data_IF_693214189874
#
_entry.id   IF_693214189874
#
_cell.length_a   1.000
_cell.length_b   1.000
_cell.length_c   1.000
_cell.angle_alpha   90.00
_cell.angle_beta   90.00
_cell.angle_gamma   90.00
#
_symmetry.space_group_name_H-M   'P 1'
#
loop_
_entity.id
_entity.type
_entity.pdbx_description
1 polymer ?
#
# COMPACT_ATOMS: atom_id res chain seq x y z
N UNK A 1 2.45 11.98 21.56
CA UNK A 1 2.99 10.52 22.00
C UNK A 1 2.80 9.09 20.97
N UNK A 2 1.71 9.02 20.56
CA UNK A 2 1.18 8.72 19.25
C UNK A 2 2.18 8.47 18.20
N UNK A 3 2.68 10.05 18.00
CA UNK A 3 3.28 10.37 16.63
C UNK A 3 5.09 10.09 16.39
N UNK A 4 5.09 9.98 17.76
CA UNK A 4 6.42 9.49 18.32
C UNK A 4 6.71 7.79 18.25
N UNK A 5 5.55 7.31 18.61
CA UNK A 5 5.98 5.54 18.07
C UNK A 5 5.92 5.24 16.73
N UNK A 6 4.91 5.85 16.16
CA UNK A 6 5.30 5.93 14.44
C UNK A 6 6.53 6.64 13.98
N UNK A 7 6.84 7.35 14.60
CA UNK A 7 8.06 8.14 14.03
C UNK A 7 9.15 7.10 14.32
N UNK A 8 8.83 6.39 15.48
CA UNK A 8 10.07 5.42 16.19
C UNK A 8 9.88 3.76 14.73
N UNK A 9 8.45 3.45 14.68
CA UNK A 9 8.70 2.30 14.22
C UNK A 9 8.93 2.79 12.58
N UNK A 10 9.39 3.73 12.05
CA UNK A 10 9.08 4.13 11.22
C UNK A 10 11.01 4.21 11.01
N UNK A 11 11.32 5.00 11.65
CA UNK A 11 13.12 4.92 12.12
C UNK A 11 13.71 3.41 12.22
N UNK A 12 13.14 2.33 12.82
CA UNK A 12 13.59 1.12 12.67
C UNK A 12 13.44 0.52 11.33
N UNK A 13 11.95 0.67 10.72
CA UNK A 13 12.09 0.35 9.34
C UNK A 13 12.63 1.05 8.35
N UNK A 14 13.67 2.22 8.49
CA UNK A 14 14.62 2.91 7.74
C UNK A 14 16.01 2.47 8.11
N UNK A 15 16.36 2.19 9.72
CA UNK A 15 17.52 1.35 9.47
C UNK A 15 17.37 -0.09 8.88
N UNK A 16 16.29 -1.03 9.12
CA UNK A 16 16.43 -1.82 8.34
C UNK A 16 16.47 -1.93 6.75
N UNK A 17 15.64 -0.44 5.98
CA UNK A 17 15.74 -0.56 4.74
C UNK A 17 17.26 0.12 3.40
N UNK A 18 17.99 0.83 4.85
CA UNK A 18 18.85 2.02 4.81
C UNK A 18 20.55 0.86 5.13
N UNK A 19 20.26 -0.43 5.85
CA UNK A 19 21.06 -1.38 5.67
C UNK A 19 21.38 -2.37 4.37
N UNK A 20 20.07 -2.06 3.31
CA UNK A 20 20.32 -2.69 2.29
C UNK A 20 21.10 -2.16 1.16
N UNK A 21 21.37 -0.56 1.28
CA UNK A 21 22.39 0.03 0.17
C UNK A 21 23.46 0.07 -0.22
N UNK A 22 24.39 -0.17 1.30
CA UNK A 22 25.56 -0.55 1.20
C UNK A 22 25.88 -1.81 1.32
N UNK A 23 25.05 -3.34 1.49
CA UNK A 23 25.60 -4.50 1.11
C UNK A 23 26.01 -5.05 0.06
N UNK A 24 25.54 -4.14 -1.22
CA UNK A 24 25.74 -4.74 -2.78
C UNK A 24 26.66 -4.54 -3.49
N UNK A 25 27.74 -3.88 -2.99
CA UNK A 25 29.15 -3.36 -3.93
C UNK A 25 29.79 -5.26 -4.03
N UNK A 26 29.36 -6.28 -3.53
CA UNK A 26 29.92 -8.06 -3.91
C UNK A 26 28.93 -8.53 -4.28
N UNK A 27 27.92 -8.76 -4.71
CA UNK A 27 27.93 -10.38 -5.01
C UNK A 27 27.33 -10.32 -6.25
N UNK A 28 28.04 -10.81 -7.48
CA UNK A 28 27.79 -11.70 -8.63
C UNK A 28 27.78 -12.81 -8.68
N UNK A 29 26.33 -13.13 -8.36
CA UNK A 29 26.06 -14.67 -9.25
C UNK A 29 24.57 -15.13 -9.12
N UNK A 30 23.25 -14.84 -9.03
CA UNK A 30 21.75 -15.35 -9.22
C UNK A 30 21.24 -14.85 -10.53
N UNK A 31 21.86 -15.98 -11.23
CA UNK A 31 21.23 -16.08 -12.84
C UNK A 31 21.18 -17.59 -12.82
N UNK A 32 20.24 -17.76 -12.07
CA UNK A 32 19.09 -18.90 -12.33
C UNK A 32 17.79 -18.44 -13.53
N UNK A 33 17.54 -19.15 -14.41
CA UNK A 33 16.02 -18.92 -14.93
C UNK A 33 14.84 -18.63 -14.33
N UNK A 34 14.36 -17.88 -13.48
CA UNK A 34 13.45 -18.09 -12.74
C UNK A 34 12.50 -17.67 -13.54
N UNK A 35 11.33 -18.61 -13.56
CA UNK A 35 9.99 -19.08 -14.04
C UNK A 35 9.18 -17.64 -13.84
N UNK A 36 8.87 -16.22 -14.52
CA UNK A 36 8.82 -14.81 -14.42
C UNK A 36 6.77 -14.92 -14.05
N UNK A 37 6.63 -16.36 -13.73
CA UNK A 37 5.14 -16.66 -13.14
C UNK A 37 4.67 -16.11 -11.88
N UNK A 38 5.63 -15.59 -10.87
CA UNK A 38 5.59 -15.39 -9.76
C UNK A 38 5.06 -14.05 -9.42
N UNK A 39 5.09 -13.12 -10.18
CA UNK A 39 4.36 -11.69 -9.92
C UNK A 39 3.02 -11.75 -10.13
N UNK A 40 2.74 -12.61 -11.67
CA UNK A 40 1.41 -12.81 -11.85
C UNK A 40 0.61 -13.59 -11.15
N UNK A 41 1.31 -14.93 -10.49
CA UNK A 41 0.64 -15.67 -9.09
C UNK A 41 0.64 -14.89 -8.33
N UNK A 42 1.34 -13.88 -7.65
CA UNK A 42 0.83 -13.20 -6.57
C UNK A 42 -0.13 -12.22 -6.56
N UNK A 43 -0.41 -11.26 -8.18
CA UNK A 43 -0.99 -10.80 -8.09
C UNK A 43 -2.79 -11.64 -8.84
N UNK A 44 -2.77 -12.92 -9.43
CA UNK A 44 -3.89 -13.63 -8.76
C UNK A 44 -4.56 -13.78 -7.62
N UNK A 45 -3.09 -14.08 -7.16
CA UNK A 45 -3.98 -14.23 -5.35
C UNK A 45 -4.28 -13.67 -4.33
N UNK A 46 -3.89 -11.77 -4.66
CA UNK A 46 -4.26 -10.53 -4.76
C UNK A 46 -5.50 -11.03 -5.02
N UNK A 47 -6.19 -10.73 -5.93
CA UNK A 47 -7.59 -10.35 -6.86
C UNK A 47 -8.09 -11.45 -6.48
N UNK A 48 -8.03 -12.95 -6.63
CA UNK A 48 -8.75 -13.78 -5.47
C UNK A 48 -9.53 -13.73 -4.29
N UNK A 49 -8.36 -13.37 -3.61
CA UNK A 49 -8.87 -13.25 -2.14
C UNK A 49 -9.94 -12.04 -2.31
N UNK A 50 -9.61 -10.87 -3.06
CA UNK A 50 -10.89 -9.57 -3.13
C UNK A 50 -11.90 -10.98 -3.58
N UNK A 51 -12.15 -11.82 -5.00
CA UNK A 51 -13.19 -12.38 -5.05
C UNK A 51 -13.68 -13.01 -4.04
N UNK A 52 -12.98 -13.93 -3.64
CA UNK A 52 -13.94 -14.58 -2.48
C UNK A 52 -14.12 -14.13 -1.40
N UNK A 53 -14.64 -12.60 -1.65
CA UNK A 53 -15.04 -11.92 -0.30
C UNK A 53 -16.17 -11.84 -0.91
N UNK A 54 -16.85 -11.01 -2.05
CA UNK A 54 -17.46 -11.31 -2.87
C UNK A 54 -18.58 -12.57 -3.00
N UNK A 55 -17.62 -13.85 -3.06
CA UNK A 55 -18.47 -15.16 -3.04
C UNK A 55 -19.30 -14.74 -1.99
N UNK A 56 -18.51 -14.66 -0.66
CA UNK A 56 -18.37 -14.91 1.20
C UNK A 56 -20.29 -13.97 0.94
N UNK A 57 -19.92 -12.80 0.44
CA UNK A 57 -21.21 -11.76 0.48
C UNK A 57 -22.47 -12.11 -0.41
N UNK A 58 -22.57 -13.28 -1.18
CA UNK A 58 -23.17 -13.98 -1.83
C UNK A 58 -24.28 -12.86 -2.83
N UNK A 59 -23.65 -11.56 -2.94
CA UNK A 59 -24.22 -10.50 -3.61
C UNK A 59 -24.76 -9.89 -2.51
N UNK A 60 -25.09 -10.01 -1.48
CA UNK A 60 -25.58 -9.15 -0.90
C UNK A 60 -24.63 -7.88 -0.16
N UNK A 61 -24.95 -6.77 -0.31
CA UNK A 61 -23.64 -5.86 0.13
C UNK A 61 -24.10 -5.28 1.70
N UNK A 62 -24.79 -5.62 2.43
CA UNK A 62 -24.60 -5.46 3.95
C UNK A 62 -24.41 -6.93 4.32
N UNK A 63 -23.76 -7.81 3.88
CA UNK A 63 -22.44 -8.76 3.91
C UNK A 63 -21.12 -8.44 3.81
N UNK A 64 -21.03 -7.75 2.35
CA UNK A 64 -19.76 -7.57 1.74
C UNK A 64 -19.45 -6.40 2.43
N UNK A 65 -20.08 -5.25 3.22
CA UNK A 65 -19.52 -4.64 3.70
C UNK A 65 -18.89 -4.37 5.52
N UNK A 66 -19.82 -5.55 5.81
CA UNK A 66 -19.28 -6.22 6.96
C UNK A 66 -18.07 -6.71 7.16
N UNK A 67 -17.61 -7.52 5.46
CA UNK A 67 -16.73 -8.23 5.83
C UNK A 67 -15.21 -7.25 5.08
N UNK A 68 -15.81 -6.40 4.01
CA UNK A 68 -14.43 -5.43 4.33
C UNK A 68 -14.09 -4.65 5.22
N UNK A 69 -14.67 -4.65 6.47
CA UNK A 69 -14.04 -3.96 7.86
C UNK A 69 -13.04 -4.90 8.67
N UNK A 70 -13.79 -6.28 7.96
CA UNK A 70 -12.75 -7.23 8.80
C UNK A 70 -11.35 -7.84 7.99
N UNK A 71 -11.16 -7.50 7.12
CA UNK A 71 -10.51 -8.23 5.98
C UNK A 71 -9.50 -7.27 5.71
N UNK A 72 -8.45 -7.62 4.98
CA UNK A 72 -7.26 -6.98 4.19
C UNK A 72 -7.58 -6.49 3.06
N UNK A 73 -8.49 -6.48 2.43
CA UNK A 73 -9.16 -6.10 1.33
C UNK A 73 -8.76 -4.95 0.86
N UNK A 74 -8.60 -3.95 1.22
CA UNK A 74 -7.62 -2.63 1.24
C UNK A 74 -6.43 -2.82 0.92
N UNK A 75 -5.44 -3.71 1.66
CA UNK A 75 -4.02 -4.30 1.73
C UNK A 75 -3.95 -5.02 0.19
N UNK A 76 -5.10 -6.14 0.08
CA UNK A 76 -5.08 -6.29 -1.23
C UNK A 76 -5.28 -5.44 -2.33
N UNK A 77 -6.29 -4.60 -2.72
CA UNK A 77 -6.28 -3.61 -3.72
C UNK A 77 -5.14 -2.93 -3.62
N UNK A 78 -4.64 -2.44 -2.64
CA UNK A 78 -3.62 -1.20 -2.95
C UNK A 78 -1.84 -2.09 -3.50
N UNK A 79 -2.00 -3.48 -3.40
CA UNK A 79 -1.23 -4.11 -3.87
C UNK A 79 -1.60 -4.09 -5.20
N UNK A 80 -2.71 -4.93 -5.82
CA UNK A 80 -3.11 -4.34 -6.90
C UNK A 80 -2.67 -3.16 -7.97
N UNK A 81 -3.19 -2.27 -7.76
CA UNK A 81 -2.72 -1.01 -7.61
C UNK A 81 -1.44 -0.69 -8.45
N UNK A 82 -0.60 -1.05 -7.57
CA UNK A 82 0.88 -0.73 -7.18
C UNK A 82 1.80 -1.69 -8.21
N UNK A 83 1.21 -2.84 -8.56
CA UNK A 83 1.96 -3.99 -9.42
C UNK A 83 1.59 -3.66 -10.74
N UNK A 84 0.60 -2.86 -10.90
CA UNK A 84 -0.06 -2.38 -12.13
C UNK A 84 0.64 -1.35 -12.78
N UNK A 85 0.70 -0.29 -11.39
CA UNK A 85 1.52 0.55 -12.00
C UNK A 85 3.17 0.43 -12.18
N UNK A 86 3.81 -0.67 -11.57
CA UNK A 86 5.16 -0.92 -12.03
C UNK A 86 5.63 -1.39 -13.71
N UNK A 87 4.05 -2.53 -13.55
CA UNK A 87 3.82 -2.89 -15.10
C UNK A 87 3.51 -1.95 -16.01
N UNK A 88 3.03 -1.62 -16.41
CA UNK A 88 2.88 0.18 -16.58
C UNK A 88 3.98 1.10 -16.80
N UNK A 89 5.05 1.70 -16.10
CA UNK A 89 6.00 2.09 -16.13
C UNK A 89 7.84 1.04 -17.18
N UNK A 90 6.85 -0.01 -17.10
CA UNK A 90 8.33 -1.08 -17.78
C UNK A 90 8.57 -0.47 -18.99
N UNK A 91 9.73 0.25 -19.76
CA UNK A 91 10.13 0.57 -20.71
C UNK A 91 9.54 -0.30 -22.10
N UNK A 92 9.01 -1.60 -21.82
CA UNK A 92 8.87 -2.52 -23.22
C UNK A 92 7.43 -2.83 -23.43
N UNK A 93 6.45 -1.63 -22.59
CA UNK A 93 4.97 -2.11 -22.54
C UNK A 93 4.95 -1.04 -23.21
N UNK A 94 3.81 -1.26 -24.37
CA UNK A 94 3.26 -0.41 -25.64
C UNK A 94 2.56 0.28 -24.95
N UNK A 95 2.45 1.53 -25.71
CA UNK A 95 1.38 2.72 -25.02
C UNK A 95 0.66 2.60 -24.86
N UNK A 96 -0.52 1.60 -25.87
CA UNK A 96 -1.66 0.91 -25.97
C UNK A 96 -2.30 0.21 -24.42
N UNK A 97 -1.07 -0.58 -24.60
CA UNK A 97 -0.81 -1.47 -23.22
C UNK A 97 -0.71 -0.59 -21.72
N UNK A 98 -0.33 0.07 -22.01
CA UNK A 98 -0.13 1.49 -20.91
C UNK A 98 -1.23 1.93 -20.46
N UNK A 99 -2.04 2.25 -21.48
CA UNK A 99 -3.39 3.09 -21.02
C UNK A 99 -4.39 2.29 -20.88
N UNK A 100 -4.60 0.85 -20.92
CA UNK A 100 -5.36 -0.24 -20.40
C UNK A 100 -4.99 -0.58 -19.09
N UNK A 101 -3.88 -0.61 -18.47
CA UNK A 101 -3.50 -0.88 -17.28
C UNK A 101 -3.34 0.36 -16.24
N UNK A 102 -3.26 1.73 -16.68
CA UNK A 102 -3.91 2.66 -15.85
C UNK A 102 -5.20 2.91 -15.50
N UNK A 103 -6.30 2.27 -16.76
CA UNK A 103 -7.65 2.52 -17.16
C UNK A 103 -7.43 1.19 -15.95
N UNK A 104 -7.35 0.16 -15.57
CA UNK A 104 -7.57 -1.13 -14.59
C UNK A 104 -7.07 -0.17 -13.39
N UNK A 105 -5.76 0.05 -13.08
CA UNK A 105 -5.18 1.15 -11.83
C UNK A 105 -6.28 2.03 -11.29
N UNK A 106 -6.40 2.90 -11.92
CA UNK A 106 -7.65 3.69 -11.45
C UNK A 106 -8.94 3.41 -10.92
N UNK A 107 -9.17 2.52 -11.93
CA UNK A 107 -10.62 1.58 -10.96
C UNK A 107 -10.02 0.90 -10.54
N UNK A 108 -9.34 0.24 -10.30
CA UNK A 108 -9.25 -0.20 -8.46
C UNK A 108 -8.77 0.51 -7.43
N UNK A 109 -8.47 1.47 -7.89
CA UNK A 109 -7.71 2.61 -6.75
C UNK A 109 -9.27 3.47 -6.24
N UNK A 110 -9.58 3.73 -7.05
CA UNK A 110 -11.07 4.24 -6.84
C UNK A 110 -11.73 3.62 -5.78
N UNK A 111 -11.70 2.16 -5.77
CA UNK A 111 -12.61 1.17 -4.66
C UNK A 111 -11.40 1.51 -3.37
N UNK A 112 -10.04 1.51 -3.80
CA UNK A 112 -9.06 0.98 -2.41
C UNK A 112 -9.44 2.02 -1.64
N UNK A 113 -9.24 3.47 -2.32
CA UNK A 113 -9.28 4.85 -1.82
C UNK A 113 -10.80 5.34 -1.06
N UNK A 114 -11.87 4.26 -1.49
CA UNK A 114 -13.26 5.07 -0.90
C UNK A 114 -13.41 3.62 0.62
N UNK A 115 -12.51 2.60 0.09
CA UNK A 115 -12.36 1.49 1.49
C UNK A 115 -11.77 1.98 2.61
N UNK A 116 -10.66 3.04 2.22
CA UNK A 116 -9.87 3.70 3.16
C UNK A 116 -10.34 4.78 3.70
N UNK A 117 -11.02 5.93 3.38
CA UNK A 117 -11.97 6.64 3.44
C UNK A 117 -12.77 6.14 4.47
N UNK A 118 -13.67 5.51 4.32
CA UNK A 118 -14.91 4.75 4.93
C UNK A 118 -13.79 3.73 6.32
N UNK A 119 -13.19 2.97 6.38
CA UNK A 119 -11.96 2.48 7.44
C UNK A 119 -11.74 3.89 8.35
N UNK A 120 -11.14 4.88 7.86
CA UNK A 120 -10.16 5.60 8.47
C UNK A 120 -11.88 6.47 9.41
N UNK A 121 -12.65 6.93 8.91
CA UNK A 121 -13.70 7.50 9.66
C UNK A 121 -14.52 6.41 10.58
N UNK A 122 -14.41 4.89 10.45
CA UNK A 122 -15.11 4.43 11.29
C UNK A 122 -14.16 4.08 12.42
N UNK A 123 -12.68 4.15 12.14
CA UNK A 123 -11.39 4.33 13.19
C UNK A 123 -11.13 5.78 14.27
N UNK A 124 -12.00 6.46 13.43
CA UNK A 124 -11.95 7.78 14.35
C UNK A 124 -13.13 8.12 14.98
N UNK A 125 -14.24 7.47 14.60
CA UNK A 125 -15.81 7.25 15.90
C UNK A 125 -15.47 6.32 16.74
N UNK A 126 -14.52 5.21 16.75
CA UNK A 126 -14.50 4.29 17.40
C UNK A 126 -13.55 5.12 18.60
N UNK A 127 -12.66 5.72 17.95
CA UNK A 127 -11.56 6.25 19.23
C UNK A 127 -12.29 7.21 19.76
N UNK A 128 -12.94 8.66 19.15
CA UNK A 128 -13.56 9.17 19.61
C UNK A 128 -14.40 8.43 20.85
N UNK A 129 -15.67 7.87 20.53
CA UNK A 129 -16.14 6.89 21.43
C UNK A 129 -15.61 6.50 22.74
N UNK A 130 -14.48 5.97 22.62
CA UNK A 130 -13.43 5.38 23.75
C UNK A 130 -12.73 6.68 24.81
N UNK A 131 -13.52 7.46 24.26
CA UNK A 131 -12.20 9.16 25.23
C UNK A 131 -13.78 9.83 25.63
N UNK A 132 -13.49 9.80 27.14
CA UNK A 132 -14.34 10.29 28.25
C UNK A 132 -14.94 11.98 27.47
N UNK A 133 -13.79 12.51 26.84
CA UNK A 133 -14.24 14.13 26.61
C UNK A 133 -13.92 14.53 25.31
N UNK A 134 -14.76 14.28 24.77
CA UNK A 134 -15.11 14.12 23.01
C UNK A 134 -16.66 14.91 23.09
N UNK A 135 -16.58 15.84 22.48
CA UNK A 135 -18.25 16.28 22.50
C UNK A 135 -18.70 15.73 21.59
N UNK A 136 -20.31 15.65 21.89
CA UNK A 136 -21.24 14.90 21.34
C UNK A 136 -21.58 15.04 19.89
N UNK A 137 -21.23 16.40 19.52
CA UNK A 137 -21.25 17.14 18.15
C UNK A 137 -19.95 16.71 17.40
N UNK A 138 -18.82 16.26 17.88
CA UNK A 138 -18.12 15.65 16.89
C UNK A 138 -18.43 14.15 16.84
N UNK A 139 -19.11 13.53 17.48
CA UNK A 139 -19.25 12.30 17.49
C UNK A 139 -20.35 12.25 16.74
N UNK A 140 -21.33 13.00 16.43
CA UNK A 140 -22.53 12.79 15.29
C UNK A 140 -22.12 13.39 14.49
N UNK A 141 -20.89 14.12 14.28
CA UNK A 141 -20.32 14.70 12.64
C UNK A 141 -19.63 13.48 12.42
N UNK A 142 -18.69 12.58 13.21
CA UNK A 142 -17.95 11.57 12.93
C UNK A 142 -19.03 10.75 12.34
N UNK A 143 -19.92 10.12 12.94
CA UNK A 143 -20.93 9.74 12.42
C UNK A 143 -21.87 9.40 11.03
N UNK A 144 -22.15 10.96 11.14
CA UNK A 144 -22.23 11.31 9.86
C UNK A 144 -21.26 11.21 8.29
N UNK A 145 -20.29 11.54 8.82
CA UNK A 145 -19.17 11.67 7.65
C UNK A 145 -18.93 9.89 7.74
N UNK A 146 -19.23 9.11 7.94
CA UNK A 146 -18.95 7.43 8.12
C UNK A 146 -19.72 7.05 7.70
N UNK A 147 -21.00 7.42 7.43
CA UNK A 147 -22.37 7.27 6.66
C UNK A 147 -22.17 7.47 5.44
N UNK A 148 -21.61 8.64 5.12
CA UNK A 148 -21.78 9.13 4.10
C UNK A 148 -20.50 8.20 2.70
N UNK A 149 -19.43 8.05 3.65
CA UNK A 149 -17.99 7.04 3.10
C UNK A 149 -19.03 5.57 2.98
N UNK A 150 -19.64 5.22 3.30
CA UNK A 150 -19.99 4.06 3.68
C UNK A 150 -21.25 4.26 2.23
N UNK A 151 -21.84 5.18 1.88
CA UNK A 151 -22.93 4.96 0.83
C UNK A 151 -21.80 5.42 -0.37
N UNK A 152 -20.56 5.90 -0.51
CA UNK A 152 -19.69 5.76 -1.66
C UNK A 152 -19.47 4.89 -1.87
N UNK A 153 -18.52 3.81 -1.04
CA UNK A 153 -18.66 2.35 -1.12
C UNK A 153 -19.85 1.70 -1.59
N UNK A 154 -20.70 2.10 -1.11
CA UNK A 154 -21.96 1.13 -1.95
C UNK A 154 -22.27 1.70 -3.31
N UNK A 155 -22.03 2.75 -4.12
CA UNK A 155 -22.39 3.64 -5.16
C UNK A 155 -21.32 2.75 -5.97
N UNK A 156 -20.08 2.94 -5.99
CA UNK A 156 -18.48 2.29 -6.33
C UNK A 156 -18.63 0.77 -6.42
N UNK A 157 -19.09 0.29 -5.43
CA UNK A 157 -19.41 -1.63 -5.40
C UNK A 157 -20.19 -1.67 -6.23
N UNK A 158 -21.43 -1.03 -6.77
CA UNK A 158 -22.33 -1.54 -7.54
C UNK A 158 -22.17 -0.94 -8.84
N UNK A 159 -21.75 -0.29 -9.07
CA UNK A 159 -21.79 0.29 -10.57
C UNK A 159 -20.49 -0.41 -11.00
N UNK A 160 -19.26 -0.91 -10.40
CA UNK A 160 -18.22 -1.24 -11.02
C UNK A 160 -18.38 -2.76 -10.98
N UNK A 161 -19.16 -3.48 -10.05
CA UNK A 161 -19.27 -4.98 -9.78
C UNK A 161 -18.05 -5.32 -8.77
N UNK A 162 -18.30 -4.73 -7.81
CA UNK A 162 -16.99 -5.35 -7.12
C UNK A 162 -17.78 -6.36 -6.05
N UNK A 163 -19.24 -6.34 -5.86
CA UNK A 163 -20.18 -6.87 -4.47
C UNK A 163 -20.65 -8.06 -5.51
N UNK A 164 -20.02 -8.94 -6.85
CA UNK A 164 -20.35 -10.06 -7.72
C UNK A 164 -19.83 -10.45 -8.29
N UNK A 165 -19.41 -11.82 -7.67
CA UNK A 165 -18.37 -12.59 -8.30
C UNK A 165 -18.80 -13.26 -10.08
N UNK A 166 -18.19 -13.78 -10.39
CA UNK A 166 -17.60 -14.25 -11.75
C UNK A 166 -18.00 -13.08 -13.43
N UNK A 167 -18.76 -13.62 -14.39
CA UNK A 167 -18.89 -12.88 -15.66
C UNK A 167 -19.22 -11.62 -15.64
N UNK A 168 -18.56 -10.12 -15.94
CA UNK A 168 -19.05 -9.03 -15.89
C UNK A 168 -18.51 -8.30 -14.06
N UNK A 169 -18.10 -9.33 -13.30
CA UNK A 169 -17.44 -8.19 -12.08
C UNK A 169 -16.09 -7.36 -12.07
N UNK A 170 -15.96 -6.79 -11.17
CA UNK A 170 -14.89 -6.41 -11.60
C UNK A 170 -13.44 -7.13 -11.33
N UNK A 171 -13.73 -8.16 -11.00
CA UNK A 171 -13.00 -9.75 -10.90
C UNK A 171 -12.39 -9.85 -12.10
N UNK A 172 -13.47 -10.11 -12.86
CA UNK A 172 -13.25 -10.98 -14.37
C UNK A 172 -12.39 -9.60 -15.28
N UNK A 173 -12.75 -8.83 -14.82
CA UNK A 173 -12.35 -7.07 -15.79
C UNK A 173 -10.74 -7.10 -15.27
N UNK A 174 -10.24 -6.96 -14.44
CA UNK A 174 -8.88 -7.14 -13.86
C UNK A 174 -8.27 -7.99 -14.28
N UNK A 175 -9.06 -9.64 -14.45
CA UNK A 175 -8.21 -10.74 -14.43
C UNK A 175 -7.65 -10.72 -16.17
N UNK A 176 -9.06 -10.48 -16.84
CA UNK A 176 -9.08 -10.48 -18.19
C UNK A 176 -7.53 -9.64 -18.72
N UNK A 177 -7.54 -8.25 -18.53
CA UNK A 177 -6.13 -7.12 -18.48
C UNK A 177 -5.23 -8.49 -18.08
N UNK A 178 -5.34 -8.85 -16.73
CA UNK A 178 -3.50 -9.56 -16.06
C UNK A 178 -3.66 -11.14 -16.87
N UNK A 179 -4.39 -11.37 -17.79
CA UNK A 179 -4.25 -12.15 -18.90
C UNK A 179 -3.64 -12.37 -19.61
N UNK A 180 -3.64 -11.13 -20.35
CA UNK A 180 -3.45 -10.39 -21.62
C UNK A 180 -1.95 -10.10 -21.64
N UNK A 181 -1.43 -9.61 -20.39
CA UNK A 181 -0.02 -9.03 -20.27
C UNK A 181 0.70 -10.17 -20.25
N UNK A 182 2.23 -9.35 -20.93
CA UNK A 182 3.37 -10.64 -20.98
C UNK A 182 4.20 -10.25 -19.97
N UNK A 183 3.94 -11.32 -19.18
CA UNK A 183 4.51 -11.06 -17.57
C UNK A 183 6.11 -11.53 -17.62
N UNK A 184 6.94 -12.24 -19.28
CA UNK A 184 8.29 -13.01 -19.15
C UNK A 184 8.76 -11.46 -18.65
N UNK A 185 8.45 -9.78 -19.16
CA UNK A 185 9.54 -8.87 -19.07
C UNK A 185 9.56 -8.44 -17.90
N UNK A 186 8.61 -8.39 -16.95
CA UNK A 186 8.84 -8.52 -15.75
C UNK A 186 10.00 -8.65 -14.96
N UNK A 187 11.01 -8.32 -14.64
CA UNK A 187 12.09 -9.37 -14.56
C UNK A 187 12.49 -8.94 -13.09
N UNK A 188 13.06 -9.90 -12.16
CA UNK A 188 13.42 -9.68 -10.92
C UNK A 188 14.65 -8.26 -10.87
N UNK A 189 15.73 -8.85 -12.02
CA UNK A 189 16.19 -7.33 -12.07
C UNK A 189 15.65 -5.83 -11.74
N UNK A 190 14.62 -5.65 -12.79
CA UNK A 190 13.49 -4.55 -13.14
C UNK A 190 12.75 -4.55 -11.54
N UNK A 191 12.52 -5.50 -11.22
CA UNK A 191 11.71 -4.95 -9.57
C UNK A 191 13.15 -4.49 -8.76
N UNK A 192 13.95 -4.68 -8.31
CA UNK A 192 15.27 -4.67 -7.49
C UNK A 192 15.46 -2.93 -8.42
N UNK A 193 15.76 -2.83 -9.39
CA UNK A 193 16.01 -1.19 -9.63
C UNK A 193 14.92 0.08 -9.13
N UNK A 194 13.45 -0.78 -9.58
CA UNK A 194 12.37 -0.07 -9.05
C UNK A 194 12.32 0.23 -7.54
N UNK A 195 12.46 -0.79 -6.92
CA UNK A 195 13.16 -0.65 -5.20
C UNK A 195 14.00 0.15 -4.90
N UNK A 196 15.11 -0.12 -5.46
CA UNK A 196 16.18 0.49 -4.98
C UNK A 196 15.50 2.42 -5.50
N UNK A 197 15.73 2.57 -6.62
CA UNK A 197 14.83 3.45 -7.27
C UNK A 197 13.66 4.66 -5.94
N UNK A 198 12.77 3.58 -5.35
CA UNK A 198 11.76 4.24 -4.49
C UNK A 198 12.53 4.18 -3.25
N UNK A 199 13.19 3.22 -2.85
CA UNK A 199 14.10 3.46 -1.52
C UNK A 199 14.84 4.73 -1.21
N UNK A 200 15.34 5.02 -2.55
CA UNK A 200 16.24 6.61 -2.62
C UNK A 200 15.36 7.68 -2.66
N UNK A 201 14.24 7.42 -2.90
CA UNK A 201 13.09 8.38 -3.23
C UNK A 201 12.54 8.94 -2.01
N UNK A 202 12.27 7.38 -0.79
CA UNK A 202 11.96 7.72 0.55
C UNK A 202 12.73 8.37 1.66
N UNK A 203 14.59 8.14 1.25
CA UNK A 203 15.76 9.26 1.57
C UNK A 203 14.93 10.30 1.63
N UNK A 204 14.88 10.55 -0.17
CA UNK A 204 14.80 12.38 -0.20
C UNK A 204 13.47 13.03 0.31
N UNK A 205 12.39 12.47 0.62
CA UNK A 205 11.58 12.81 0.94
C UNK A 205 11.69 12.82 2.57
N UNK A 206 12.51 12.06 3.32
CA UNK A 206 12.84 12.35 4.42
C UNK A 206 13.60 13.68 4.98
N UNK A 207 14.33 13.48 4.34
CA UNK A 207 15.62 15.12 4.30
C UNK A 207 14.95 15.90 3.80
N UNK A 208 14.19 16.08 3.01
CA UNK A 208 13.97 17.44 2.03
C UNK A 208 12.31 17.84 2.27
N UNK A 209 11.21 16.91 2.71
CA UNK A 209 9.73 17.29 3.15
C UNK A 209 9.66 17.17 4.48
N UNK A 210 9.97 16.08 5.33
CA UNK A 210 9.19 15.78 6.45
C UNK A 210 10.46 16.30 7.28
N UNK A 211 11.88 16.20 7.39
CA UNK A 211 12.84 16.84 8.39
C UNK A 211 12.52 17.97 8.41
N UNK A 212 12.49 18.98 7.11
CA UNK A 212 12.60 20.47 7.72
C UNK A 212 11.29 20.82 8.20
N UNK A 213 10.30 20.38 7.97
CA UNK A 213 8.72 20.43 8.55
C UNK A 213 8.83 20.28 10.01
N UNK A 214 9.28 19.21 10.47
CA UNK A 214 9.94 18.87 12.09
C UNK A 214 10.55 19.71 12.78
N UNK A 215 11.40 20.19 12.23
CA UNK A 215 12.58 21.04 12.93
C UNK A 215 11.86 22.67 12.86
N UNK A 216 10.66 22.88 12.08
CA UNK A 216 10.45 24.28 12.42
C UNK A 216 9.94 24.68 13.65
N UNK A 217 9.96 25.87 14.57
CA UNK A 217 9.83 26.16 15.67
C UNK A 217 8.34 26.15 15.64
N UNK A 218 7.30 25.87 14.27
CA UNK A 218 5.82 26.20 14.66
C UNK A 218 5.59 25.07 13.82
N UNK A 219 4.99 24.12 13.98
CA UNK A 219 4.24 23.11 13.56
C UNK A 219 3.43 23.74 12.46
N UNK A 220 3.68 23.63 11.20
CA UNK A 220 2.32 23.36 10.29
C UNK A 220 1.79 21.76 10.06
N UNK A 221 0.63 22.07 11.20
CA UNK A 221 0.46 20.66 11.29
C UNK A 221 -0.22 19.77 9.73
N UNK A 222 -1.15 20.76 9.01
CA UNK A 222 -1.28 20.39 8.00
C UNK A 222 -0.06 19.79 7.32
N UNK A 223 0.88 20.70 6.28
CA UNK A 223 1.81 19.75 5.68
C UNK A 223 2.61 18.78 6.40
N UNK A 224 2.62 18.81 7.90
CA UNK A 224 3.00 17.24 8.00
C UNK A 224 2.16 16.27 8.03
N UNK A 225 0.69 16.20 7.89
CA UNK A 225 -0.38 15.17 7.62
C UNK A 225 -0.15 14.82 6.14
N UNK A 226 0.05 15.83 5.62
CA UNK A 226 0.12 15.57 4.38
C UNK A 226 1.31 14.70 3.61
N UNK A 227 2.31 15.50 4.39
CA UNK A 227 4.12 14.47 4.37
C UNK A 227 3.92 13.54 5.04
N UNK A 228 3.76 13.04 6.28
CA UNK A 228 3.38 11.62 6.47
C UNK A 228 1.78 10.73 5.78
N UNK A 229 1.51 11.16 5.26
CA UNK A 229 0.28 10.71 4.86
C UNK A 229 1.01 9.91 3.15
N UNK A 230 1.88 10.75 2.40
CA UNK A 230 2.71 10.87 1.31
C UNK A 230 3.76 9.44 1.65
N UNK A 231 4.80 9.53 2.45
CA UNK A 231 5.92 9.04 3.26
C UNK A 231 5.30 7.46 3.55
N UNK A 232 3.87 6.86 4.35
CA UNK A 232 3.30 6.45 4.32
C UNK A 232 3.17 5.48 3.32
N UNK A 233 2.53 5.90 2.42
CA UNK A 233 1.56 5.80 1.08
C UNK A 233 3.40 5.13 0.18
N UNK A 234 4.51 5.21 0.27
CA UNK A 234 5.83 5.46 -0.18
C UNK A 234 6.17 4.00 0.45
N UNK A 235 6.27 3.86 2.03
CA UNK A 235 6.91 2.73 2.85
C UNK A 235 5.90 1.37 1.88
N UNK A 236 4.24 1.87 2.19
CA UNK A 236 3.96 0.39 1.91
C UNK A 236 4.20 0.15 0.29
N UNK A 237 4.57 1.20 -0.73
CA UNK A 237 5.20 0.18 -2.02
C UNK A 237 6.52 -0.37 -1.57
N UNK A 238 7.28 -0.12 -1.38
CA UNK A 238 8.97 -0.45 -0.86
C UNK A 238 8.51 -1.76 0.02
N UNK A 239 7.48 -2.52 0.58
CA UNK A 239 6.75 -3.83 1.57
C UNK A 239 6.36 -4.32 -0.15
N UNK A 240 5.78 -4.18 -0.98
CA UNK A 240 5.29 -4.71 -2.23
C UNK A 240 6.70 -5.20 -2.91
N UNK A 241 7.49 -4.42 -3.40
CA UNK A 241 8.12 -4.93 -3.67
C UNK A 241 9.16 -5.66 -2.97
N UNK A 242 9.21 -5.57 -1.67
CA UNK A 242 9.93 -6.83 -0.81
C UNK A 242 9.00 -7.42 -0.99
N UNK A 243 8.26 -7.98 -0.84
CA UNK A 243 6.92 -8.84 -0.75
C UNK A 243 7.40 -9.74 -2.39
N UNK A 244 7.20 -8.63 -3.35
CA UNK A 244 7.37 -9.10 -4.62
C UNK A 244 8.30 -9.78 -5.22
N UNK A 245 9.52 -9.63 -4.26
CA UNK A 245 11.01 -10.48 -4.58
C UNK A 245 11.44 -11.50 -3.94
N UNK A 246 10.35 -11.73 -2.96
CA UNK A 246 10.25 -12.80 -1.96
C UNK A 246 11.90 -13.46 -1.84
N UNK A 247 12.34 -14.27 -1.24
CA UNK A 247 13.72 -14.76 -0.86
C UNK A 247 14.72 -13.83 -1.04
N UNK A 248 14.75 -12.90 -2.10
CA UNK A 248 15.76 -12.24 -2.58
C UNK A 248 16.59 -11.17 -1.61
N UNK A 249 15.56 -10.78 -0.20
CA UNK A 249 16.41 -10.56 0.50
C UNK A 249 16.43 -11.04 1.72
N UNK A 250 17.92 -11.74 2.07
CA UNK A 250 17.86 -12.40 3.11
C UNK A 250 17.70 -11.15 4.33
N UNK A 251 17.22 -10.88 5.16
CA UNK A 251 17.60 -10.28 6.09
C UNK A 251 18.64 -10.44 7.17
N UNK A 252 20.14 -9.67 7.27
CA UNK A 252 20.65 -9.59 8.01
C UNK A 252 19.90 -9.43 9.18
N UNK A 253 20.64 -10.60 9.98
CA UNK A 253 20.16 -10.50 11.53
C UNK A 253 20.19 -9.20 12.38
N UNK A 254 18.44 -8.73 12.80
CA UNK A 254 18.51 -7.77 13.47
C UNK A 254 19.30 -7.48 14.73
N UNK A 255 20.42 -6.34 14.37
CA UNK A 255 21.23 -6.32 15.21
C UNK A 255 20.26 -6.13 17.05
N UNK A 256 20.54 -7.23 18.02
CA UNK A 256 19.80 -6.94 19.15
C UNK A 256 20.49 -6.41 19.86
N UNK A 257 21.63 -4.84 19.38
CA UNK A 257 21.74 -3.77 20.38
C UNK A 257 22.54 -2.97 18.95
N UNK A 258 21.75 -1.55 19.41
CA UNK A 258 22.18 -0.45 18.49
C UNK A 258 23.47 -0.28 18.51
N UNK A 259 24.17 0.12 17.41
CA UNK A 259 25.85 0.65 17.63
C UNK A 259 25.67 1.99 18.61
N UNK A 260 26.60 1.97 18.98
CA UNK A 260 27.27 2.96 19.91
C UNK A 260 26.93 4.26 19.28
N UNK A 261 27.29 4.23 17.94
CA UNK A 261 26.87 5.44 17.17
C UNK A 261 25.41 6.11 17.22
N UNK A 262 24.11 4.94 17.11
CA UNK A 262 23.26 5.05 16.44
C UNK A 262 22.39 5.37 17.67
N UNK A 263 22.92 4.63 19.31
CA UNK A 263 22.46 4.88 20.71
C UNK A 263 22.62 6.50 21.19
N UNK A 264 23.78 7.23 20.80
CA UNK A 264 24.31 7.94 20.74
C UNK A 264 22.68 9.81 19.84
N UNK A 265 22.58 8.43 18.75
CA UNK A 265 21.10 9.75 18.16
C UNK A 265 20.06 9.51 18.88
N UNK A 266 19.95 8.44 19.75
CA UNK A 266 18.82 8.19 20.18
C UNK A 266 18.53 9.26 21.37
N UNK A 267 19.54 9.12 22.61
CA UNK A 267 19.96 9.93 23.74
C UNK A 267 19.64 11.65 23.36
N UNK A 268 19.79 11.92 22.20
CA UNK A 268 19.93 13.58 22.09
C UNK A 268 18.60 14.06 21.83
#
# INVERSE_FOLDING_TARGET
MKLLIYMRWSAVLLTVLFSFSSVHAGEKKCVGSVDNSEAYRMLQSHLQGVESFAEKANGRFSKFARTLIRSDIRGRLFRLEYMLKLISEHPDVKKSTKKAIKETRDFVKRFEDALGEYGLRNDLLLQARNKSNVDSEVIADLKAKKEKALAEVKVISKEDGWHISGKGSAYAKVNDLLSSLNWKKITRTYLLEAFLAETHSLEKQIKEELEPLILKPVYDYHALEDGFHKFRRNIRKVSIYMVSMGDFFTFAEVPTRLSREDQDLVHK
#
